data_IF_411680537248
#
_entry.id   IF_411680537248
#
_cell.length_a   1.000
_cell.length_b   1.000
_cell.length_c   1.000
_cell.angle_alpha   90.00
_cell.angle_beta   90.00
_cell.angle_gamma   90.00
#
_symmetry.space_group_name_H-M   'P 1'
#
loop_
_entity.id
_entity.type
_entity.pdbx_description
1 polymer ?
#
# COMPACT_ATOMS: atom_id res chain seq x y z
N UNK A 1 18.40 40.30 -5.93
CA UNK A 1 17.07 39.48 -5.68
C UNK A 1 17.47 38.81 -4.27
N UNK A 2 18.61 38.69 -4.06
CA UNK A 2 18.49 38.00 -2.18
C UNK A 2 18.65 39.61 -1.22
N UNK A 3 18.65 40.72 -1.51
CA UNK A 3 18.39 41.72 -0.72
C UNK A 3 16.80 42.25 -0.68
N UNK A 4 16.29 42.17 -1.73
CA UNK A 4 14.70 42.09 -1.43
C UNK A 4 13.98 40.87 -0.60
N UNK A 5 14.74 39.42 -0.36
CA UNK A 5 14.32 38.73 0.59
C UNK A 5 14.29 38.82 1.80
N UNK A 6 15.95 39.44 2.28
CA UNK A 6 16.24 39.88 3.30
C UNK A 6 15.67 41.28 4.43
N UNK A 7 15.20 42.05 3.31
CA UNK A 7 14.47 43.30 3.30
C UNK A 7 13.10 42.70 3.94
N UNK A 8 12.47 41.72 3.20
CA UNK A 8 10.67 41.15 3.36
C UNK A 8 10.87 40.24 4.87
N UNK A 9 12.48 39.35 4.78
CA UNK A 9 12.37 38.95 6.19
C UNK A 9 12.55 39.68 7.63
N UNK A 10 13.30 40.72 7.42
CA UNK A 10 13.30 41.74 8.14
C UNK A 10 11.99 42.72 8.91
N UNK A 11 11.07 43.05 7.85
CA UNK A 11 9.83 43.62 8.00
C UNK A 11 8.87 42.95 8.55
N UNK A 12 8.99 41.40 8.63
CA UNK A 12 7.78 40.63 8.78
C UNK A 12 8.37 39.42 9.93
N UNK A 13 9.75 39.34 10.45
CA UNK A 13 10.11 38.87 11.48
C UNK A 13 10.71 40.11 13.07
N UNK A 14 10.48 41.36 12.60
CA UNK A 14 10.45 42.37 13.82
C UNK A 14 9.61 41.95 14.63
N UNK A 15 8.47 41.62 14.39
CA UNK A 15 7.12 41.02 15.33
C UNK A 15 7.27 39.96 16.63
N UNK A 16 7.88 40.69 17.71
CA UNK A 16 7.88 39.37 18.26
C UNK A 16 6.84 37.81 18.08
N UNK A 17 5.64 38.09 17.66
CA UNK A 17 4.83 37.21 17.46
C UNK A 17 4.93 36.44 16.62
N UNK A 18 5.28 36.90 15.59
CA UNK A 18 6.05 36.66 13.77
C UNK A 18 6.71 35.28 14.37
N UNK A 19 8.23 35.70 15.17
CA UNK A 19 9.24 34.74 15.64
C UNK A 19 8.49 33.50 16.83
N UNK A 20 7.58 34.25 17.42
CA UNK A 20 6.91 33.14 18.27
C UNK A 20 6.45 31.97 17.93
N UNK A 21 5.25 32.15 16.79
CA UNK A 21 5.05 31.76 15.56
C UNK A 21 5.60 30.69 15.17
N UNK A 22 7.05 30.95 14.01
CA UNK A 22 7.98 30.83 13.54
C UNK A 22 8.32 29.08 14.71
N UNK A 23 8.88 29.80 15.96
CA UNK A 23 9.09 28.80 16.86
C UNK A 23 8.46 27.19 17.45
N UNK A 24 6.85 28.08 17.18
CA UNK A 24 6.42 27.32 17.85
C UNK A 24 5.78 26.06 16.88
N UNK A 25 5.96 26.63 15.65
CA UNK A 25 5.56 25.44 14.09
C UNK A 25 6.72 24.97 14.37
N UNK A 26 8.09 25.29 14.21
CA UNK A 26 9.28 24.07 13.97
C UNK A 26 9.43 23.27 15.10
N UNK A 27 9.09 23.34 16.16
CA UNK A 27 9.62 22.95 17.26
C UNK A 27 7.80 21.78 17.40
N UNK A 28 6.75 22.13 16.78
CA UNK A 28 5.79 21.55 16.71
C UNK A 28 5.87 20.59 15.80
N UNK A 29 6.42 20.99 14.22
CA UNK A 29 6.68 20.00 13.40
C UNK A 29 8.02 19.48 13.86
N UNK A 30 8.66 19.78 14.35
CA UNK A 30 10.10 18.80 15.19
C UNK A 30 9.45 17.47 15.82
N UNK A 31 8.48 17.71 16.87
CA UNK A 31 7.97 16.95 17.99
C UNK A 31 7.11 16.09 17.24
N UNK A 32 6.34 16.27 16.13
CA UNK A 32 5.28 15.42 15.57
C UNK A 32 5.91 14.97 14.56
N UNK A 33 7.60 14.98 13.58
CA UNK A 33 8.36 14.20 13.19
C UNK A 33 8.90 12.83 14.36
N UNK A 34 9.39 13.36 15.39
CA UNK A 34 10.26 12.70 16.16
C UNK A 34 8.88 11.18 16.94
N UNK A 35 8.00 12.20 17.29
CA UNK A 35 6.50 11.32 17.51
C UNK A 35 5.75 11.06 16.80
N UNK A 36 6.20 10.78 15.14
CA UNK A 36 5.29 10.06 14.51
C UNK A 36 4.57 9.04 14.49
N UNK A 37 5.51 8.07 14.82
CA UNK A 37 5.56 6.76 14.97
C UNK A 37 4.41 6.10 16.03
N UNK A 38 4.54 7.14 16.81
CA UNK A 38 3.24 6.93 18.17
C UNK A 38 2.14 7.75 17.99
N UNK A 39 2.18 9.03 17.51
CA UNK A 39 0.94 9.88 17.13
C UNK A 39 -0.05 8.96 16.08
N UNK A 40 1.11 8.58 14.85
CA UNK A 40 -0.11 7.61 13.72
C UNK A 40 -0.70 6.33 14.69
N UNK A 41 -0.40 5.43 15.15
CA UNK A 41 -1.31 4.81 15.71
C UNK A 41 -1.73 5.06 16.69
N UNK A 42 -1.56 6.33 17.56
CA UNK A 42 -2.65 6.68 18.53
C UNK A 42 -3.81 7.53 17.73
N UNK A 43 -3.81 8.21 16.82
CA UNK A 43 -4.93 8.98 16.03
C UNK A 43 -5.86 7.61 15.40
N UNK A 44 -5.27 6.84 14.65
CA UNK A 44 -5.91 5.45 14.13
C UNK A 44 -6.85 5.04 15.61
N UNK A 45 -6.06 4.43 16.61
CA UNK A 45 -7.31 4.30 17.96
C UNK A 45 -8.33 5.29 18.09
N UNK A 46 -7.69 6.56 18.50
CA UNK A 46 -8.86 7.06 18.15
C UNK A 46 -9.84 7.24 17.70
N UNK A 47 -9.69 7.49 15.99
CA UNK A 47 -10.62 7.06 15.21
C UNK A 47 -11.49 5.93 15.00
N UNK A 48 -10.84 4.77 14.95
CA UNK A 48 -11.66 3.58 15.76
C UNK A 48 -12.84 3.88 16.29
N UNK A 49 -12.05 3.90 17.62
CA UNK A 49 -12.92 4.45 18.45
C UNK A 49 -13.90 5.09 18.51
N UNK A 50 -13.95 6.31 17.74
CA UNK A 50 -14.98 6.91 17.66
C UNK A 50 -15.71 6.13 16.68
N UNK A 51 -15.42 5.44 15.61
CA UNK A 51 -16.46 4.83 14.74
C UNK A 51 -16.73 3.56 15.30
N UNK A 52 -16.55 3.11 16.00
CA UNK A 52 -17.26 1.87 16.46
C UNK A 52 -18.33 2.63 17.99
N UNK A 53 -17.97 3.49 18.51
CA UNK A 53 -18.73 4.51 19.83
C UNK A 53 -20.29 4.75 18.77
N UNK A 54 -19.85 5.10 17.79
CA UNK A 54 -21.58 5.57 17.08
C UNK A 54 -22.57 4.17 17.13
N UNK A 55 -21.97 3.28 16.28
CA UNK A 55 -23.19 1.97 16.46
C UNK A 55 -23.57 1.07 17.91
N UNK A 56 -22.68 1.40 18.92
CA UNK A 56 -22.87 1.35 20.23
C UNK A 56 -23.74 2.05 20.69
N UNK A 57 -23.77 3.06 20.04
CA UNK A 57 -24.74 4.00 21.15
C UNK A 57 -26.37 4.03 20.47
N UNK A 58 -26.22 3.57 19.17
CA UNK A 58 -27.39 3.37 18.15
C UNK A 58 -27.95 1.95 18.84
N UNK A 59 -27.21 1.10 19.05
CA UNK A 59 -27.67 -0.77 19.78
C UNK A 59 -28.11 -0.18 21.04
N UNK A 60 -27.66 0.77 21.74
CA UNK A 60 -28.07 1.20 23.31
C UNK A 60 -29.05 1.52 23.48
N UNK A 61 -29.14 2.93 22.50
CA UNK A 61 -30.64 3.67 22.57
C UNK A 61 -31.62 2.88 21.84
N UNK A 62 -31.64 2.20 20.42
CA UNK A 62 -32.67 1.25 19.97
C UNK A 62 -33.18 -0.05 20.62
N UNK A 63 -32.16 -0.89 20.72
CA UNK A 63 -32.02 -2.23 21.33
C UNK A 63 -32.33 -2.28 23.30
N UNK A 64 -32.15 -0.92 24.04
CA UNK A 64 -32.09 -0.86 25.42
C UNK A 64 -31.06 -2.02 25.72
N UNK A 65 -30.32 -2.53 25.34
CA UNK A 65 -29.36 -3.34 25.89
C UNK A 65 -28.29 -2.44 26.39
N UNK A 66 -27.83 -3.59 27.40
CA UNK A 66 -26.62 -3.01 28.54
C UNK A 66 -25.20 -2.71 27.86
N UNK A 67 -24.77 -1.74 28.31
CA UNK A 67 -23.32 -1.23 27.17
C UNK A 67 -22.79 -2.07 27.16
N UNK A 68 -22.09 -2.91 28.28
CA UNK A 68 -21.31 -3.81 27.91
C UNK A 68 -21.61 -4.72 26.93
N UNK A 69 -22.59 -5.51 26.47
CA UNK A 69 -23.13 -6.46 25.53
C UNK A 69 -22.90 -5.91 24.17
N UNK A 70 -23.73 -4.43 23.97
CA UNK A 70 -23.21 -4.13 22.71
C UNK A 70 -21.99 -3.76 22.43
N UNK A 71 -21.06 -3.15 23.75
CA UNK A 71 -19.41 -3.31 23.04
C UNK A 71 -19.20 -4.77 22.95
N UNK A 72 -19.24 -5.66 23.24
CA UNK A 72 -19.04 -6.94 22.82
C UNK A 72 -19.76 -7.70 21.58
N UNK A 73 -20.99 -7.21 21.30
CA UNK A 73 -21.25 -7.61 19.83
C UNK A 73 -20.99 -6.86 18.60
N UNK A 74 -20.33 -5.48 18.52
CA UNK A 74 -19.89 -4.57 17.68
C UNK A 74 -18.53 -5.18 17.57
N UNK A 75 -17.25 -5.13 18.53
CA UNK A 75 -16.17 -5.19 18.79
C UNK A 75 -16.40 -6.70 17.95
N UNK A 76 -16.43 -7.76 18.68
CA UNK A 76 -16.82 -9.16 18.34
C UNK A 76 -17.81 -9.20 16.63
N UNK A 77 -18.59 -8.58 16.15
CA UNK A 77 -18.96 -8.58 14.71
C UNK A 77 -17.82 -7.51 13.99
N UNK A 78 -17.06 -6.58 14.21
CA UNK A 78 -16.33 -5.95 13.64
C UNK A 78 -14.83 -6.71 13.22
N UNK A 79 -14.57 -7.69 14.12
CA UNK A 79 -13.32 -8.29 14.23
C UNK A 79 -13.63 -9.59 13.09
N UNK A 80 -15.23 -10.03 13.22
CA UNK A 80 -15.53 -11.31 12.35
C UNK A 80 -15.73 -10.98 10.89
N UNK A 81 -16.46 -9.63 10.73
CA UNK A 81 -16.61 -9.18 9.37
C UNK A 81 -14.99 -8.86 8.96
N UNK A 82 -14.70 -8.52 9.90
CA UNK A 82 -12.30 -7.83 8.88
C UNK A 82 -11.93 -9.31 8.60
N UNK A 83 -12.48 -10.39 9.45
CA UNK A 83 -11.81 -12.27 9.38
C UNK A 83 -12.12 -12.37 8.22
N UNK A 84 -13.47 -12.73 7.82
CA UNK A 84 -14.26 -12.78 6.38
C UNK A 84 -13.70 -12.36 5.44
N UNK A 85 -13.58 -11.12 5.31
CA UNK A 85 -13.18 -9.80 4.52
C UNK A 85 -11.96 -10.25 4.20
N UNK A 86 -10.78 -10.74 5.25
CA UNK A 86 -9.07 -11.08 4.67
C UNK A 86 -9.47 -12.01 4.15
N UNK A 87 -10.16 -13.18 4.74
CA UNK A 87 -10.04 -14.61 3.97
C UNK A 87 -10.95 -14.79 2.73
N UNK A 88 -11.43 -13.80 2.45
CA UNK A 88 -12.06 -13.58 1.17
C UNK A 88 -10.92 -12.83 -0.07
N UNK A 89 -10.35 -11.93 0.39
CA UNK A 89 -9.69 -10.80 -0.39
C UNK A 89 -8.20 -11.69 -0.67
N UNK A 90 -7.43 -11.93 0.24
CA UNK A 90 -6.19 -12.53 0.03
C UNK A 90 -6.40 -13.94 -1.14
N UNK A 91 -7.41 -14.77 -1.19
CA UNK A 91 -7.21 -16.04 -1.88
C UNK A 91 -7.93 -15.41 -3.54
N UNK A 92 -8.27 -14.39 -3.28
CA UNK A 92 -9.29 -13.62 -4.64
C UNK A 92 -7.82 -12.65 -5.09
N UNK A 93 -7.30 -11.80 -4.16
CA UNK A 93 -5.89 -11.32 -4.93
C UNK A 93 -4.68 -11.92 -4.91
N UNK A 94 -5.20 -13.29 -4.45
CA UNK A 94 -3.62 -14.11 -5.11
C UNK A 94 -4.31 -14.69 -6.17
N UNK A 95 -5.30 -15.26 -6.37
CA UNK A 95 -5.32 -15.80 -7.79
C UNK A 95 -5.96 -14.39 -8.99
N UNK A 96 -6.08 -13.27 -8.58
CA UNK A 96 -5.81 -12.64 -9.23
C UNK A 96 -4.36 -12.25 -9.85
N UNK A 97 -3.81 -12.28 -9.05
CA UNK A 97 -1.95 -12.02 -9.40
C UNK A 97 -1.96 -12.85 -9.95
N UNK A 98 -1.84 -14.35 -9.57
CA UNK A 98 -1.30 -15.81 -10.64
C UNK A 98 -2.27 -15.13 -12.52
N UNK A 99 -3.04 -14.88 -12.30
CA UNK A 99 -4.17 -14.82 -13.79
C UNK A 99 -3.37 -14.10 -14.79
N UNK A 100 -3.05 -12.19 -13.66
CA UNK A 100 -2.13 -11.54 -14.45
C UNK A 100 -0.94 -12.08 -14.90
N UNK A 101 0.06 -12.72 -13.76
CA UNK A 101 1.25 -13.06 -14.46
C UNK A 101 0.88 -14.33 -15.92
N UNK A 102 -0.07 -15.24 -16.10
CA UNK A 102 -0.02 -16.06 -16.48
C UNK A 102 -0.47 -15.48 -18.10
N UNK A 103 -2.12 -14.74 -17.68
CA UNK A 103 -2.37 -13.45 -18.83
C UNK A 103 -1.28 -12.81 -19.50
N UNK A 104 0.09 -12.26 -18.63
CA UNK A 104 1.16 -11.31 -19.61
C UNK A 104 1.54 -11.63 -20.53
N UNK A 105 1.86 -13.09 -20.75
CA UNK A 105 2.64 -13.83 -22.08
C UNK A 105 1.74 -13.13 -23.36
N UNK A 106 0.06 -13.85 -23.07
CA UNK A 106 -0.55 -13.70 -24.16
C UNK A 106 -0.53 -12.35 -24.03
N UNK A 107 -1.22 -11.24 -23.79
CA UNK A 107 -0.80 -9.80 -24.03
C UNK A 107 0.12 -9.02 -25.18
N UNK A 108 1.40 -9.66 -23.86
CA UNK A 108 2.44 -9.70 -24.84
C UNK A 108 2.68 -10.10 -26.38
N UNK A 109 2.18 -10.74 -26.77
CA UNK A 109 1.86 -11.48 -28.15
C UNK A 109 0.72 -10.68 -28.99
N UNK A 110 -0.52 -10.94 -28.06
CA UNK A 110 -1.11 -9.40 -29.28
C UNK A 110 -0.76 -8.11 -29.09
N UNK A 111 0.21 -7.44 -28.43
CA UNK A 111 0.89 -6.53 -28.50
C UNK A 111 1.47 -6.91 -29.72
N UNK A 112 3.07 -7.89 -29.61
CA UNK A 112 3.53 -7.88 -31.02
C UNK A 112 2.80 -7.70 -32.43
N UNK A 113 1.58 -9.05 -31.98
CA UNK A 113 0.85 -8.58 -33.35
C UNK A 113 0.11 -7.08 -34.32
N UNK A 114 -0.05 -6.35 -32.96
CA UNK A 114 -0.80 -5.17 -32.74
C UNK A 114 0.88 -4.22 -33.47
N UNK A 115 2.12 -4.23 -32.76
CA UNK A 115 3.19 -3.77 -33.63
C UNK A 115 3.76 -4.32 -34.75
N UNK A 116 3.71 -5.73 -34.76
CA UNK A 116 3.94 -5.69 -36.58
C UNK A 116 2.82 -5.27 -37.79
N UNK A 117 2.06 -4.72 -37.18
CA UNK A 117 0.79 -3.96 -37.91
C UNK A 117 1.22 -2.57 -38.50
N UNK A 118 2.34 -2.22 -36.97
CA UNK A 118 2.65 -0.68 -36.87
C UNK A 118 3.63 -0.11 -38.49
N UNK A 119 4.50 -0.88 -38.68
CA UNK A 119 5.39 -0.95 -40.00
C UNK A 119 4.74 -1.00 -41.53
N UNK A 120 3.34 -1.45 -41.65
CA UNK A 120 3.03 -1.02 -42.28
C UNK A 120 2.41 0.07 -42.92
N UNK A 121 2.22 1.01 -41.32
CA UNK A 121 1.63 2.04 -41.76
C UNK A 121 2.80 3.37 -41.79
N UNK A 122 3.89 3.05 -41.02
CA UNK A 122 4.69 3.89 -41.08
C UNK A 122 6.26 3.63 -41.14
N UNK A 123 6.56 3.41 -42.30
CA UNK A 123 7.51 2.63 -42.82
C UNK A 123 9.06 3.04 -42.47
N UNK A 124 8.97 4.89 -42.21
CA UNK A 124 10.29 5.35 -41.73
C UNK A 124 10.87 5.38 -40.71
N UNK A 125 10.04 5.06 -40.04
CA UNK A 125 10.20 5.20 -38.53
C UNK A 125 10.48 3.63 -37.76
N UNK A 126 10.21 2.80 -38.06
CA UNK A 126 10.08 1.72 -37.13
C UNK A 126 10.82 0.75 -38.66
N UNK A 127 11.02 -0.09 -37.81
CA UNK A 127 12.01 -1.25 -38.85
C UNK A 127 12.32 -2.79 -37.80
N UNK A 128 11.71 -3.79 -38.71
CA UNK A 128 11.48 -5.50 -38.29
C UNK A 128 12.60 -5.72 -37.40
N UNK A 129 13.83 -5.62 -37.62
CA UNK A 129 15.07 -5.74 -36.57
C UNK A 129 15.05 -5.58 -35.13
N UNK A 130 14.16 -4.54 -35.34
CA UNK A 130 14.08 -3.44 -33.78
C UNK A 130 13.30 -4.49 -32.56
N UNK A 131 12.16 -4.72 -33.91
CA UNK A 131 11.48 -5.18 -32.91
C UNK A 131 11.63 -6.65 -32.52
N UNK A 132 12.12 -7.11 -33.36
CA UNK A 132 12.68 -8.75 -32.44
C UNK A 132 13.70 -8.85 -31.76
N UNK A 133 14.67 -7.75 -32.10
CA UNK A 133 15.34 -7.76 -30.70
C UNK A 133 15.27 -7.16 -29.41
N UNK A 134 13.80 -6.09 -29.38
CA UNK A 134 13.17 -5.63 -27.98
C UNK A 134 12.30 -6.90 -28.05
N UNK A 135 11.66 -7.84 -28.51
CA UNK A 135 11.07 -9.23 -28.13
C UNK A 135 11.79 -10.12 -27.38
N UNK A 136 13.12 -10.35 -27.88
CA UNK A 136 14.44 -11.32 -27.20
C UNK A 136 14.54 -10.89 -26.35
N UNK A 137 14.91 -9.70 -26.01
CA UNK A 137 15.53 -9.42 -24.52
C UNK A 137 14.33 -9.05 -23.44
N UNK A 138 13.32 -8.85 -24.15
CA UNK A 138 11.86 -9.07 -23.07
C UNK A 138 11.62 -10.39 -23.11
N UNK A 139 11.34 -11.61 -23.56
CA UNK A 139 11.47 -12.48 -23.26
C UNK A 139 11.88 -13.23 -22.22
N UNK A 140 13.57 -13.02 -22.63
CA UNK A 140 15.06 -13.16 -21.62
C UNK A 140 14.42 -13.05 -20.08
N UNK A 141 14.28 -11.47 -20.04
CA UNK A 141 13.66 -10.90 -18.76
C UNK A 141 12.78 -11.64 -17.90
N UNK A 142 11.65 -11.75 -18.79
CA UNK A 142 10.10 -12.14 -18.07
C UNK A 142 10.83 -13.80 -17.67
N UNK A 143 11.61 -14.64 -18.42
CA UNK A 143 11.92 -15.84 -17.96
C UNK A 143 12.94 -16.00 -16.23
N UNK A 144 13.68 -14.84 -16.80
CA UNK A 144 14.56 -14.42 -15.71
C UNK A 144 14.11 -14.18 -14.18
N UNK A 145 12.79 -13.33 -14.37
CA UNK A 145 12.46 -12.90 -13.25
C UNK A 145 10.82 -14.06 -12.40
N UNK A 146 10.74 -15.06 -13.87
CA UNK A 146 9.68 -16.22 -13.69
C UNK A 146 10.46 -17.56 -12.77
N UNK A 147 11.91 -17.52 -12.89
CA UNK A 147 12.80 -18.36 -12.54
C UNK A 147 12.72 -17.61 -10.86
N UNK A 148 13.47 -16.86 -10.86
CA UNK A 148 13.20 -16.05 -9.50
C UNK A 148 12.40 -15.85 -8.43
N UNK A 149 11.38 -15.53 -9.10
CA UNK A 149 10.00 -15.77 -8.39
C UNK A 149 9.40 -17.15 -7.88
N UNK A 150 9.76 -18.10 -9.32
CA UNK A 150 9.89 -19.31 -8.31
C UNK A 150 10.58 -19.97 -7.55
N UNK A 151 11.52 -19.57 -7.25
CA UNK A 151 12.88 -19.53 -6.43
C UNK A 151 12.69 -19.83 -5.02
N UNK A 152 12.17 -17.72 -5.02
CA UNK A 152 11.55 -17.34 -3.92
C UNK A 152 10.22 -17.92 -3.22
N UNK A 153 9.18 -17.53 -4.28
CA UNK A 153 8.23 -18.58 -3.51
C UNK A 153 8.07 -20.00 -3.16
N UNK A 154 9.12 -20.67 -3.42
CA UNK A 154 9.41 -22.20 -2.56
C UNK A 154 10.04 -22.14 -1.88
N UNK A 155 11.08 -21.29 -1.58
CA UNK A 155 12.01 -21.29 -0.48
C UNK A 155 11.31 -20.37 0.80
N UNK A 156 10.08 -19.32 0.00
CA UNK A 156 9.09 -19.37 1.33
C UNK A 156 8.13 -20.09 2.35
N UNK A 157 7.55 -21.12 1.05
CA UNK A 157 7.04 -21.79 1.62
C UNK A 157 8.16 -22.84 2.51
N UNK A 158 8.68 -22.96 2.20
CA UNK A 158 9.81 -24.03 2.71
C UNK A 158 9.85 -23.48 4.02
N UNK A 159 10.50 -22.22 4.32
CA UNK A 159 10.90 -21.27 5.04
C UNK A 159 9.52 -21.24 6.16
N UNK A 160 8.37 -21.04 6.00
CA UNK A 160 7.22 -20.68 6.83
C UNK A 160 7.14 -22.34 7.31
N UNK A 161 7.14 -23.47 6.39
CA UNK A 161 6.97 -25.41 6.90
C UNK A 161 8.12 -25.25 7.70
N UNK A 162 9.46 -24.87 7.84
CA UNK A 162 10.46 -24.74 9.14
C UNK A 162 10.35 -24.08 10.17
N UNK A 163 9.53 -23.04 9.78
CA UNK A 163 8.86 -22.20 11.04
C UNK A 163 7.74 -23.46 11.65
N UNK A 164 7.21 -23.85 11.31
CA UNK A 164 6.03 -24.63 11.18
C UNK A 164 6.46 -25.45 12.30
N UNK A 165 7.68 -26.36 12.01
CA UNK A 165 8.20 -27.59 12.09
C UNK A 165 9.02 -26.96 14.10
N UNK A 166 9.85 -26.05 13.75
CA UNK A 166 10.48 -25.25 14.63
C UNK A 166 9.34 -24.84 15.54
N UNK A 167 8.25 -24.53 15.48
CA UNK A 167 7.43 -24.07 16.49
C UNK A 167 6.29 -25.17 17.21
N UNK A 168 6.21 -26.37 16.32
CA UNK A 168 5.73 -27.59 16.73
C UNK A 168 7.03 -28.56 17.65
N UNK A 169 8.16 -28.46 17.62
CA UNK A 169 9.03 -29.64 17.82
C UNK A 169 9.70 -28.77 19.26
N UNK A 170 9.73 -27.66 19.36
CA UNK A 170 9.98 -26.76 20.61
C UNK A 170 8.60 -26.00 21.27
N UNK A 171 7.50 -27.19 21.69
CA UNK A 171 6.85 -26.93 22.34
C UNK A 171 6.55 -28.72 22.86
#
# INVERSE_FOLDING_TARGET
MIEMLKNWYHRRFTDPQAMALFAILFFGFVAIYFFSNLLAPLLIAIVLAYLLEYPIRLLNEKLKMPRILATFLILGGFIAVTFIMTFILIPTLWTQTVKLVSDLPHMFNQLNEWLLSLPEDYPELVDYQMIDTFFISFKNKILGLGESALKFSIASLLNLVTLGIYAFWCH
#
